data_IF_371292127795
#
_entry.id   IF_371292127795
#
_cell.length_a   1.000
_cell.length_b   1.000
_cell.length_c   1.000
_cell.angle_alpha   90.00
_cell.angle_beta   90.00
_cell.angle_gamma   90.00
#
_symmetry.space_group_name_H-M   'P 1'
#
loop_
_entity.id
_entity.type
_entity.pdbx_description
1 polymer ?
#
# COMPACT_ATOMS: atom_id res chain seq x y z
N UNK A 1 -83.38 17.84 -45.14
CA UNK A 1 -81.72 17.32 -45.09
C UNK A 1 -80.50 18.30 -44.28
N UNK A 2 -79.92 17.86 -43.36
CA UNK A 2 -79.02 18.11 -42.45
C UNK A 2 -79.17 18.71 -41.34
N UNK A 3 -79.03 18.66 -40.39
CA UNK A 3 -78.10 17.96 -39.45
C UNK A 3 -77.26 18.62 -38.54
N UNK A 4 -77.86 18.44 -37.30
CA UNK A 4 -76.64 19.22 -36.27
C UNK A 4 -77.51 17.90 -35.22
N UNK A 5 -76.16 16.99 -34.58
CA UNK A 5 -76.19 16.74 -33.79
C UNK A 5 -75.84 17.26 -32.32
N UNK A 6 -76.39 17.50 -31.23
CA UNK A 6 -75.63 18.51 -30.17
C UNK A 6 -74.98 17.17 -29.69
N UNK A 7 -73.27 17.44 -29.79
CA UNK A 7 -72.73 16.65 -28.60
C UNK A 7 -73.42 16.58 -27.12
N UNK A 8 -73.63 15.87 -26.57
CA UNK A 8 -73.44 15.41 -25.29
C UNK A 8 -72.15 15.61 -24.82
N UNK A 9 -71.68 16.40 -23.84
CA UNK A 9 -70.39 16.42 -22.67
C UNK A 9 -70.46 15.22 -22.25
N UNK A 10 -68.74 14.17 -22.84
CA UNK A 10 -68.61 12.82 -21.85
C UNK A 10 -68.08 13.30 -20.45
N UNK A 11 -69.23 14.04 -19.66
CA UNK A 11 -68.67 13.62 -18.02
C UNK A 11 -68.04 12.13 -18.44
N UNK A 12 -66.99 12.00 -18.33
CA UNK A 12 -65.68 10.73 -17.78
C UNK A 12 -65.92 10.75 -16.03
N UNK A 13 -66.73 9.95 -15.38
CA UNK A 13 -66.30 9.88 -13.85
C UNK A 13 -65.16 9.66 -13.48
N UNK A 14 -64.40 10.13 -13.43
CA UNK A 14 -62.71 9.74 -13.19
C UNK A 14 -63.39 9.52 -11.23
N UNK A 15 -62.96 7.87 -11.03
CA UNK A 15 -63.29 7.90 -9.67
C UNK A 15 -61.70 8.94 -8.57
N UNK A 16 -61.61 9.79 -7.59
CA UNK A 16 -61.08 10.02 -7.39
C UNK A 16 -59.72 9.48 -7.44
N UNK A 17 -58.48 9.35 -7.82
CA UNK A 17 -57.01 8.94 -6.99
C UNK A 17 -57.57 8.34 -5.46
N UNK A 18 -57.17 7.29 -5.18
CA UNK A 18 -57.53 6.92 -3.50
C UNK A 18 -55.87 7.50 -2.86
N UNK A 19 -56.98 8.16 -1.64
CA UNK A 19 -56.33 9.12 -1.17
C UNK A 19 -54.63 8.77 -0.69
N UNK A 20 -53.42 9.41 -0.63
CA UNK A 20 -52.37 9.02 -0.35
C UNK A 20 -52.06 8.11 0.84
N UNK A 21 -53.22 8.68 1.82
CA UNK A 21 -53.05 8.54 3.36
C UNK A 21 -52.95 7.09 3.24
N UNK A 22 -53.42 6.12 3.14
CA UNK A 22 -53.59 4.47 3.47
C UNK A 22 -52.26 3.83 3.33
N UNK A 23 -51.42 4.15 1.85
CA UNK A 23 -50.01 3.88 2.31
C UNK A 23 -48.98 4.03 3.19
N UNK A 24 -49.44 5.70 3.51
CA UNK A 24 -48.77 6.17 4.88
C UNK A 24 -48.72 5.30 6.17
N UNK A 25 -50.33 4.92 6.57
CA UNK A 25 -50.53 4.06 7.46
C UNK A 25 -50.20 2.77 7.73
N UNK A 26 -50.10 2.08 6.78
CA UNK A 26 -49.46 1.07 6.47
C UNK A 26 -48.41 1.18 6.81
N UNK A 27 -47.67 1.95 5.98
CA UNK A 27 -46.17 2.13 6.73
C UNK A 27 -45.99 1.95 7.82
N UNK A 28 -45.91 3.09 8.73
CA UNK A 28 -46.31 3.27 9.98
C UNK A 28 -46.65 2.32 10.71
N UNK A 29 -47.61 1.35 10.33
CA UNK A 29 -47.85 0.60 11.38
C UNK A 29 -46.73 -0.90 11.08
N UNK A 30 -46.67 -1.09 9.91
CA UNK A 30 -45.08 -1.80 9.64
C UNK A 30 -43.76 -1.61 10.56
N UNK A 31 -43.57 0.07 10.22
CA UNK A 31 -42.40 0.38 10.83
C UNK A 31 -42.58 -0.06 12.52
N UNK A 32 -43.97 0.66 12.98
CA UNK A 32 -43.98 0.15 14.40
C UNK A 32 -43.85 -1.10 15.36
N UNK A 33 -44.52 -2.16 13.73
CA UNK A 33 -44.33 -3.54 14.56
C UNK A 33 -42.63 -4.50 14.78
N UNK A 34 -42.18 -3.89 13.83
CA UNK A 34 -40.53 -3.96 13.05
C UNK A 34 -39.97 -3.11 14.68
N UNK A 35 -39.95 -1.77 14.94
CA UNK A 35 -39.28 -1.49 16.32
C UNK A 35 -39.91 -1.71 17.60
N UNK A 36 -40.86 -2.45 17.59
CA UNK A 36 -41.63 -3.53 19.10
C UNK A 36 -40.57 -4.29 18.61
N UNK A 37 -40.94 -5.48 17.67
CA UNK A 37 -39.76 -6.50 17.19
C UNK A 37 -38.44 -6.46 18.02
N UNK A 38 -37.41 -5.40 17.38
CA UNK A 38 -36.18 -4.90 17.76
C UNK A 38 -36.12 -4.67 19.55
N UNK A 39 -37.07 -3.64 20.01
CA UNK A 39 -37.02 -3.27 21.98
C UNK A 39 -37.87 -5.42 22.30
N UNK A 40 -37.95 -6.06 22.24
CA UNK A 40 -38.18 -7.52 22.54
C UNK A 40 -37.23 -8.07 22.35
N UNK A 41 -36.47 -7.96 21.11
CA UNK A 41 -35.57 -9.11 20.69
C UNK A 41 -34.24 -8.00 20.70
N UNK A 42 -33.29 -7.46 21.70
CA UNK A 42 -32.33 -7.00 21.61
C UNK A 42 -31.24 -7.65 21.25
N UNK A 43 -31.11 -9.05 21.47
CA UNK A 43 -30.43 -9.77 21.00
C UNK A 43 -30.19 -10.42 19.82
N UNK A 44 -31.65 -9.89 18.92
CA UNK A 44 -31.43 -9.92 17.14
C UNK A 44 -30.86 -8.99 16.64
N UNK A 45 -30.58 -7.66 17.65
CA UNK A 45 -30.10 -6.40 16.50
C UNK A 45 -28.37 -6.43 17.04
N UNK A 46 -27.90 -6.83 18.32
CA UNK A 46 -26.67 -7.51 18.72
C UNK A 46 -26.52 -8.52 18.32
N UNK A 47 -26.89 -10.05 18.05
CA UNK A 47 -26.26 -11.30 16.77
C UNK A 47 -25.89 -11.08 15.58
N UNK A 48 -26.52 -10.32 15.13
CA UNK A 48 -26.13 -9.48 13.64
C UNK A 48 -24.45 -8.73 13.76
N UNK A 49 -24.47 -7.82 15.00
CA UNK A 49 -23.07 -7.42 15.19
C UNK A 49 -21.82 -8.35 15.98
N UNK A 50 -22.26 -9.12 16.46
CA UNK A 50 -21.78 -10.29 17.41
C UNK A 50 -21.12 -10.92 15.89
N UNK A 51 -22.10 -11.13 15.26
CA UNK A 51 -21.74 -12.23 14.01
C UNK A 51 -20.36 -11.31 13.13
N UNK A 52 -20.79 -10.28 12.91
CA UNK A 52 -20.18 -9.19 12.32
C UNK A 52 -18.85 -9.17 12.32
N UNK A 53 -18.98 -9.29 13.77
CA UNK A 53 -17.67 -8.84 14.77
C UNK A 53 -16.92 -9.97 14.86
N UNK A 54 -17.19 -11.59 14.92
CA UNK A 54 -16.13 -12.31 14.58
C UNK A 54 -15.95 -13.02 13.70
N UNK A 55 -16.57 -12.24 12.69
CA UNK A 55 -15.71 -12.77 11.59
C UNK A 55 -14.28 -11.66 10.77
N UNK A 56 -14.78 -10.21 11.54
CA UNK A 56 -13.50 -9.60 11.61
C UNK A 56 -12.71 -9.67 12.79
N UNK A 57 -12.33 -10.31 13.52
CA UNK A 57 -11.96 -10.67 14.51
C UNK A 57 -10.69 -11.89 14.26
N UNK A 58 -11.76 -12.82 13.32
CA UNK A 58 -11.12 -14.11 12.87
C UNK A 58 -9.86 -13.64 11.64
N UNK A 59 -10.24 -12.60 10.90
CA UNK A 59 -9.54 -12.13 9.28
C UNK A 59 -8.49 -11.03 10.20
N UNK A 60 -8.49 -10.57 11.13
CA UNK A 60 -7.59 -9.53 11.95
C UNK A 60 -6.83 -10.65 12.41
N UNK A 61 -6.87 -11.56 13.23
CA UNK A 61 -5.91 -12.31 13.64
C UNK A 61 -4.96 -13.64 12.35
N UNK A 62 -6.12 -13.40 11.40
CA UNK A 62 -5.22 -14.21 10.26
C UNK A 62 -4.37 -13.34 8.99
N UNK A 63 -4.75 -11.79 9.49
CA UNK A 63 -3.84 -11.12 8.99
C UNK A 63 -2.39 -10.84 10.01
N UNK A 64 -2.57 -10.99 10.94
CA UNK A 64 -1.90 -10.72 12.09
C UNK A 64 -0.93 -12.20 11.82
N UNK A 65 -1.48 -13.14 11.57
CA UNK A 65 -0.59 -14.31 11.47
C UNK A 65 0.72 -14.28 10.61
N UNK A 66 -0.73 -13.93 9.07
CA UNK A 66 0.60 -13.15 8.13
C UNK A 66 1.67 -12.68 8.12
N UNK A 67 1.34 -11.43 8.61
CA UNK A 67 2.66 -10.49 8.61
C UNK A 67 3.54 -11.41 9.72
N UNK A 68 3.07 -12.03 10.98
CA UNK A 68 4.26 -12.77 11.67
C UNK A 68 4.88 -13.63 10.73
N UNK A 69 4.17 -14.36 10.08
CA UNK A 69 4.89 -15.16 8.80
C UNK A 69 5.80 -14.98 7.77
N UNK A 70 5.62 -13.77 7.86
CA UNK A 70 6.44 -12.77 6.66
C UNK A 70 8.05 -12.97 7.22
N UNK A 71 8.25 -12.73 8.50
CA UNK A 71 9.51 -12.20 9.16
C UNK A 71 10.36 -13.53 9.43
N UNK A 72 11.49 -13.16 9.36
CA UNK A 72 12.36 -14.20 9.71
C UNK A 72 12.94 -14.37 11.40
N UNK A 73 13.02 -15.33 12.21
CA UNK A 73 13.45 -15.08 13.44
C UNK A 73 14.20 -14.26 13.61
N UNK A 74 15.39 -14.09 13.11
CA UNK A 74 16.60 -13.16 13.10
C UNK A 74 16.06 -11.33 12.44
N UNK A 75 14.71 -11.36 11.85
CA UNK A 75 14.50 -9.88 11.62
C UNK A 75 13.55 -9.50 12.60
N UNK A 76 13.33 -10.32 14.10
CA UNK A 76 12.13 -9.81 15.11
C UNK A 76 11.26 -9.07 14.35
N UNK A 77 10.33 -9.66 13.50
CA UNK A 77 9.31 -8.93 13.27
C UNK A 77 9.50 -7.29 13.15
N UNK A 78 10.53 -7.40 11.81
CA UNK A 78 11.24 -6.14 11.53
C UNK A 78 11.89 -4.89 12.34
N UNK A 79 11.99 -5.52 13.39
CA UNK A 79 13.43 -5.14 14.41
C UNK A 79 14.37 -4.84 14.22
N UNK A 80 15.30 -5.72 13.36
CA UNK A 80 16.53 -6.24 12.85
C UNK A 80 16.40 -6.40 11.55
N UNK A 81 17.75 -5.83 10.43
CA UNK A 81 17.52 -6.64 9.24
C UNK A 81 18.41 -7.71 9.03
N UNK A 82 18.46 -8.61 8.16
CA UNK A 82 19.35 -10.14 8.66
C UNK A 82 20.12 -10.14 7.11
N UNK A 83 21.24 -9.35 7.28
CA UNK A 83 22.61 -9.07 6.21
C UNK A 83 23.09 -10.64 6.42
N UNK A 84 22.82 -11.80 6.73
CA UNK A 84 23.74 -12.72 7.05
C UNK A 84 24.14 -13.64 5.58
N UNK A 85 22.79 -13.74 5.18
CA UNK A 85 22.60 -14.35 3.86
C UNK A 85 23.34 -13.75 2.73
N UNK A 86 23.35 -12.43 2.31
CA UNK A 86 23.86 -11.30 1.70
C UNK A 86 25.08 -11.19 2.00
N UNK A 87 25.80 -11.32 3.09
CA UNK A 87 27.48 -11.53 3.66
C UNK A 87 27.96 -12.78 3.11
N UNK A 88 27.09 -13.89 3.26
CA UNK A 88 27.55 -15.26 3.05
C UNK A 88 28.17 -15.53 1.03
N UNK A 89 26.77 -14.45 0.57
CA UNK A 89 26.92 -13.99 -1.10
C UNK A 89 28.32 -12.98 -1.50
N UNK A 90 28.38 -12.67 -0.41
CA UNK A 90 29.69 -11.28 -0.45
C UNK A 90 30.86 -11.97 -0.61
N UNK A 91 31.46 -12.94 0.60
CA UNK A 91 32.55 -13.23 0.71
C UNK A 91 32.51 -14.21 -0.36
N UNK A 92 31.79 -15.57 -0.47
CA UNK A 92 31.93 -16.29 -1.87
C UNK A 92 31.56 -15.89 -3.03
N UNK A 93 31.90 -14.41 -3.77
CA UNK A 93 31.62 -13.96 -4.74
C UNK A 93 33.50 -13.25 -4.96
N UNK A 94 33.91 -13.54 -6.46
CA UNK A 94 35.09 -12.73 -6.89
C UNK A 94 35.51 -11.45 -6.68
N UNK A 95 34.31 -10.44 -6.37
CA UNK A 95 34.53 -9.32 -5.81
C UNK A 95 34.44 -9.08 -4.66
N UNK A 96 33.96 -9.60 -3.58
CA UNK A 96 34.01 -9.60 -2.50
C UNK A 96 35.23 -9.97 -1.77
N UNK A 97 35.58 -8.99 -0.41
CA UNK A 97 36.91 -9.44 0.13
C UNK A 97 36.74 -10.13 1.14
N UNK A 98 37.71 -11.54 1.68
CA UNK A 98 37.61 -12.16 2.71
C UNK A 98 37.55 -11.57 4.13
N UNK A 99 36.65 -10.96 3.79
CA UNK A 99 36.39 -9.55 5.37
C UNK A 99 35.63 -10.66 6.36
N UNK A 100 35.65 -10.28 7.71
CA UNK A 100 34.42 -10.59 8.64
C UNK A 100 33.26 -9.92 8.46
N UNK A 101 31.86 -9.98 9.51
CA UNK A 101 30.35 -10.33 9.47
C UNK A 101 30.73 -8.39 9.65
N UNK A 102 31.19 -8.51 10.67
CA UNK A 102 31.21 -6.29 11.47
C UNK A 102 32.19 -5.68 10.66
N UNK A 103 33.09 -6.03 9.87
CA UNK A 103 33.54 -5.59 8.77
C UNK A 103 33.07 -5.32 7.95
N UNK A 104 32.11 -6.32 6.93
CA UNK A 104 31.39 -6.32 5.86
C UNK A 104 29.93 -4.81 6.56
N UNK A 105 29.81 -4.87 7.73
CA UNK A 105 28.38 -3.75 8.34
C UNK A 105 29.38 -2.58 7.78
N UNK A 106 30.51 -2.60 8.27
CA UNK A 106 31.16 -0.91 8.11
C UNK A 106 31.17 -0.61 6.56
N UNK A 107 31.75 -1.46 5.27
CA UNK A 107 31.65 -1.87 4.15
C UNK A 107 30.28 -0.95 3.75
N UNK A 108 29.28 -2.00 4.45
CA UNK A 108 27.58 -2.15 3.93
C UNK A 108 27.36 -0.19 4.50
N UNK A 109 27.06 -0.17 5.47
CA UNK A 109 27.30 1.27 6.23
C UNK A 109 27.19 2.44 5.04
N UNK A 110 28.49 2.06 4.43
CA UNK A 110 29.26 3.62 3.58
C UNK A 110 29.34 3.41 2.13
N UNK A 111 28.26 2.87 1.44
CA UNK A 111 27.62 3.25 -0.35
C UNK A 111 28.55 4.11 -1.09
N UNK A 112 28.87 4.96 -0.30
CA UNK A 112 28.94 6.16 -1.51
C UNK A 112 30.71 6.12 -1.20
N UNK A 113 31.16 5.69 -0.32
CA UNK A 113 33.13 5.72 -0.09
C UNK A 113 33.59 4.27 -0.23
N UNK A 114 32.30 3.26 -0.89
CA UNK A 114 32.86 2.18 -1.79
C UNK A 114 33.26 2.62 -3.17
N UNK A 115 34.78 2.87 -3.13
CA UNK A 115 35.22 2.95 -4.21
C UNK A 115 35.84 1.25 -4.76
N UNK A 116 34.64 0.47 -5.38
CA UNK A 116 34.58 -0.67 -6.01
C UNK A 116 35.43 -0.15 -7.34
N UNK A 117 36.60 -0.49 -7.89
CA UNK A 117 36.77 -0.67 -9.18
C UNK A 117 36.24 -1.00 -9.95
N UNK A 118 36.13 -0.05 -11.17
CA UNK A 118 34.90 -0.40 -12.09
C UNK A 118 34.99 -1.80 -12.47
N UNK A 119 35.87 -2.17 -12.73
CA UNK A 119 36.26 -3.69 -13.31
C UNK A 119 35.38 -4.67 -12.62
N UNK A 120 35.12 -4.46 -10.96
CA UNK A 120 34.49 -5.39 -10.03
C UNK A 120 32.78 -4.94 -10.20
N UNK A 121 32.53 -3.57 -10.71
CA UNK A 121 30.88 -3.38 -10.48
C UNK A 121 30.53 -4.12 -11.96
N UNK A 122 31.56 -4.19 -13.07
CA UNK A 122 31.30 -5.28 -14.13
C UNK A 122 31.25 -6.86 -14.20
N UNK A 123 31.20 -7.34 -13.21
CA UNK A 123 31.29 -8.52 -13.18
C UNK A 123 30.18 -8.94 -12.99
N UNK A 124 29.85 -9.98 -13.49
CA UNK A 124 28.38 -10.43 -13.86
C UNK A 124 27.73 -11.09 -11.50
N UNK A 125 28.61 -11.31 -11.25
CA UNK A 125 28.18 -11.59 -9.71
C UNK A 125 28.55 -10.39 -9.14
N UNK A 126 28.82 -9.31 -8.88
CA UNK A 126 28.22 -8.05 -8.65
C UNK A 126 26.43 -7.51 -9.21
N UNK A 127 26.50 -7.54 -10.62
CA UNK A 127 24.87 -7.38 -11.46
C UNK A 127 24.05 -8.66 -10.62
N UNK A 128 24.50 -9.92 -9.89
CA UNK A 128 23.50 -10.54 -9.43
C UNK A 128 23.17 -9.84 -7.92
N UNK A 129 24.21 -10.04 -7.65
CA UNK A 129 24.58 -9.86 -5.61
C UNK A 129 23.48 -8.12 -5.44
N UNK A 130 23.76 -7.35 -6.34
CA UNK A 130 23.30 -5.44 -6.09
C UNK A 130 21.66 -5.87 -5.88
N UNK A 131 21.26 -6.11 -7.20
CA UNK A 131 19.72 -6.46 -7.33
C UNK A 131 19.40 -7.24 -5.74
N UNK A 132 19.92 -8.52 -5.84
CA UNK A 132 19.26 -8.65 -4.63
C UNK A 132 19.51 -8.41 -3.51
N UNK A 133 20.14 -7.36 -3.47
CA UNK A 133 20.76 -7.05 -2.29
C UNK A 133 19.61 -5.56 -1.45
N UNK A 134 19.32 -4.77 -2.87
CA UNK A 134 18.30 -4.08 -3.29
C UNK A 134 16.58 -4.44 -2.94
N UNK A 135 16.48 -6.00 -3.83
CA UNK A 135 15.23 -6.46 -3.41
C UNK A 135 14.80 -6.70 -1.98
N UNK A 136 15.82 -7.53 -1.69
CA UNK A 136 16.09 -8.03 0.37
C UNK A 136 15.64 -6.25 1.10
N UNK A 137 16.45 -5.45 0.77
CA UNK A 137 15.98 -3.80 1.13
C UNK A 137 14.60 -3.52 1.63
N UNK A 138 13.86 -3.62 -0.06
CA UNK A 138 13.10 -2.79 -0.38
C UNK A 138 11.78 -3.88 -0.12
N UNK A 139 12.04 -5.15 0.26
CA UNK A 139 10.39 -6.05 0.42
C UNK A 139 11.04 -6.08 1.97
N UNK A 140 12.14 -5.89 2.73
CA UNK A 140 12.05 -5.48 4.17
C UNK A 140 11.61 -4.12 4.55
N UNK A 141 11.66 -3.25 3.84
CA UNK A 141 10.76 -1.72 3.80
C UNK A 141 9.42 -2.05 3.81
N UNK A 142 9.10 -2.78 2.66
CA UNK A 142 7.67 -2.93 2.39
C UNK A 142 6.81 -3.66 3.35
N UNK A 143 7.40 -4.92 4.14
CA UNK A 143 6.51 -5.53 5.23
C UNK A 143 6.38 -4.47 6.30
N UNK A 144 7.56 -3.58 6.62
CA UNK A 144 8.28 -3.00 8.14
C UNK A 144 7.09 -2.24 7.63
N UNK A 145 6.44 -0.84 6.93
CA UNK A 145 5.65 0.10 6.87
C UNK A 145 5.03 -0.09 5.73
N UNK A 146 3.94 -1.25 5.67
CA UNK A 146 3.01 -1.43 4.26
C UNK A 146 2.09 -0.21 4.01
N UNK A 147 1.83 0.82 5.05
CA UNK A 147 1.33 2.28 4.39
C UNK A 147 1.97 3.21 4.53
N UNK A 148 3.33 3.14 3.72
CA UNK A 148 4.06 3.75 3.49
C UNK A 148 4.00 3.82 1.24
N UNK A 149 3.76 4.99 0.91
CA UNK A 149 4.43 5.25 -0.32
C UNK A 149 5.59 5.14 -0.83
N UNK A 150 6.09 3.86 -1.28
CA UNK A 150 7.85 3.28 -1.37
C UNK A 150 7.69 4.54 -3.04
N UNK A 151 6.99 3.98 -3.61
CA UNK A 151 7.04 4.56 -5.20
C UNK A 151 7.55 6.23 -4.79
N UNK A 152 6.68 6.81 -4.18
CA UNK A 152 6.92 8.25 -3.74
C UNK A 152 8.49 8.39 -3.28
N UNK A 153 8.58 7.55 -2.41
CA UNK A 153 10.49 8.00 -1.68
C UNK A 153 11.05 7.61 -2.66
N UNK A 154 11.11 6.64 -3.62
CA UNK A 154 12.36 6.27 -4.96
C UNK A 154 11.80 7.52 -6.00
N UNK A 155 10.54 7.71 -5.96
CA UNK A 155 11.21 8.73 -7.01
C UNK A 155 11.88 9.99 -6.49
N UNK A 156 11.62 10.36 -5.30
CA UNK A 156 12.41 11.49 -4.62
C UNK A 156 13.50 11.36 -4.71
N UNK A 157 14.13 9.97 -4.32
CA UNK A 157 15.49 9.65 -4.26
C UNK A 157 16.06 9.76 -5.42
N UNK A 158 15.17 9.43 -6.74
CA UNK A 158 15.80 9.89 -8.07
C UNK A 158 16.12 11.06 -8.24
N UNK A 159 15.00 11.80 -8.01
CA UNK A 159 14.75 13.09 -8.15
C UNK A 159 15.99 14.08 -7.21
N UNK A 160 16.46 13.35 -5.80
CA UNK A 160 17.77 14.39 -5.33
C UNK A 160 19.06 13.59 -5.76
N UNK A 161 19.09 12.26 -6.56
CA UNK A 161 20.36 11.62 -6.68
C UNK A 161 20.62 12.20 -7.93
N UNK A 162 20.03 13.09 -9.10
CA UNK A 162 19.22 13.51 -10.41
C UNK A 162 20.44 14.82 -10.02
N UNK A 163 19.60 15.59 -8.99
CA UNK A 163 20.41 17.35 -8.39
C UNK A 163 21.47 17.24 -8.12
N UNK A 164 21.91 16.14 -7.18
CA UNK A 164 23.13 15.91 -6.58
C UNK A 164 24.59 15.47 -7.76
N UNK A 165 24.10 14.81 -8.52
CA UNK A 165 25.06 14.21 -10.12
C UNK A 165 25.03 16.04 -10.86
N UNK A 166 23.87 16.50 -10.89
CA UNK A 166 23.77 17.96 -11.88
C UNK A 166 25.02 18.84 -11.08
N UNK A 167 24.96 18.98 -9.74
CA UNK A 167 25.51 19.55 -8.89
C UNK A 167 27.29 19.10 -8.67
N UNK A 168 27.32 17.99 -8.42
CA UNK A 168 29.14 17.72 -8.88
C UNK A 168 29.57 17.61 -10.08
N UNK A 169 28.98 17.46 -11.01
CA UNK A 169 29.41 17.54 -12.10
C UNK A 169 29.97 19.40 -12.80
N UNK A 170 29.09 20.37 -12.34
CA UNK A 170 28.88 21.54 -11.86
C UNK A 170 30.26 22.04 -11.46
N UNK A 171 30.76 21.98 -10.03
CA UNK A 171 31.94 21.49 -9.13
C UNK A 171 33.01 20.86 -9.66
N UNK A 172 32.90 20.13 -11.21
CA UNK A 172 34.08 19.23 -11.44
C UNK A 172 34.45 20.18 -12.66
N UNK A 173 33.02 20.71 -13.12
CA UNK A 173 33.54 22.04 -14.29
C UNK A 173 34.32 23.39 -13.50
N UNK A 174 33.81 23.75 -13.08
CA UNK A 174 34.53 25.14 -12.39
C UNK A 174 35.82 24.94 -11.74
N UNK A 175 36.11 24.01 -11.07
CA UNK A 175 37.83 23.03 -10.86
C UNK A 175 38.77 23.12 -12.06
N UNK A 176 38.07 22.80 -13.66
CA UNK A 176 38.63 22.95 -15.00
C UNK A 176 38.99 24.12 -15.28
N UNK A 177 37.82 25.11 -15.24
CA UNK A 177 37.96 26.24 -15.76
C UNK A 177 38.91 27.23 -14.88
N UNK A 178 39.41 27.17 -14.18
CA UNK A 178 40.14 27.51 -12.52
C UNK A 178 41.76 27.32 -13.06
N UNK A 179 41.85 25.82 -13.47
CA UNK A 179 43.22 25.99 -14.34
C UNK A 179 43.73 26.09 -15.01
N UNK A 180 43.18 26.81 -16.27
CA UNK A 180 43.32 27.06 -17.55
C UNK A 180 43.15 28.58 -17.99
N UNK A 181 43.13 28.99 -16.45
CA UNK A 181 43.32 31.26 -16.51
C UNK A 181 44.85 31.41 -15.71
N UNK A 182 46.09 30.67 -15.13
CA UNK A 182 46.87 31.23 -14.95
C UNK A 182 48.45 30.45 -15.33
#
# INVERSE_FOLDING_TARGET
MRGRRRLRPLEARLRPPPAPTFFFSAFYDRLKEIRKYYRKHPAAAWGVFDAANEEEDEEEDALLLKIMAEFSGEEAFGRYVDLHELYNQYINSKFGQPIEYSAYLDVFSQPQSQNIPRKLKLLRQNKEYLPNLVAYLTYFFQRTEPLQDLDAIFSKAEETEVEDQESGHLLQQDQLTLTDRS
#
